data_IF_462261881853
#
_entry.id   IF_462261881853
#
_cell.length_a   1.000
_cell.length_b   1.000
_cell.length_c   1.000
_cell.angle_alpha   90.00
_cell.angle_beta   90.00
_cell.angle_gamma   90.00
#
_symmetry.space_group_name_H-M   'P 1'
#
loop_
_entity.id
_entity.type
_entity.pdbx_description
1 polymer ?
#
# COMPACT_ATOMS: atom_id res chain seq x y z
N UNK A 1 -29.36 -16.54 -12.20
CA UNK A 1 -29.17 -15.57 -13.68
C UNK A 1 -29.23 -13.87 -13.75
N UNK A 2 -28.65 -13.26 -13.70
CA UNK A 2 -29.09 -11.78 -14.33
C UNK A 2 -29.25 -11.70 -15.29
N UNK A 3 -30.33 -11.04 -15.49
CA UNK A 3 -31.33 -11.25 -17.15
C UNK A 3 -30.22 -10.00 -17.82
N UNK A 4 -29.56 -10.54 -18.85
CA UNK A 4 -29.56 -9.28 -19.85
C UNK A 4 -30.81 -7.71 -20.23
N UNK A 5 -29.88 -6.78 -19.73
CA UNK A 5 -30.64 -5.73 -20.23
C UNK A 5 -31.00 -5.84 -21.84
N UNK A 6 -32.35 -5.54 -22.15
CA UNK A 6 -33.02 -5.09 -23.16
C UNK A 6 -32.98 -4.07 -23.63
N UNK A 7 -32.19 -3.74 -24.78
CA UNK A 7 -32.57 -2.59 -25.98
C UNK A 7 -33.36 -1.03 -25.75
N UNK A 8 -32.54 0.07 -25.47
CA UNK A 8 -32.33 1.20 -26.03
C UNK A 8 -31.70 2.38 -25.13
N UNK A 9 -30.71 2.39 -24.59
CA UNK A 9 -30.00 3.11 -23.99
C UNK A 9 -29.31 3.71 -24.87
N UNK A 10 -29.33 5.15 -25.48
CA UNK A 10 -28.21 5.60 -26.16
C UNK A 10 -28.03 6.73 -25.61
N UNK A 11 -26.79 7.35 -25.37
CA UNK A 11 -26.01 8.40 -24.76
C UNK A 11 -25.32 8.78 -25.60
N UNK A 12 -25.51 10.22 -25.75
CA UNK A 12 -24.22 11.02 -26.89
C UNK A 12 -24.12 12.50 -26.18
N UNK A 13 -23.25 12.83 -25.60
CA UNK A 13 -22.63 14.14 -25.33
C UNK A 13 -22.29 15.42 -25.92
N UNK A 14 -22.59 16.39 -25.26
CA UNK A 14 -21.54 17.65 -25.95
C UNK A 14 -21.67 18.90 -24.42
N UNK A 15 -20.46 19.35 -24.97
CA UNK A 15 -19.65 20.72 -24.07
C UNK A 15 -20.88 21.43 -24.27
N UNK A 16 -21.01 22.40 -23.00
CA UNK A 16 -20.68 23.42 -22.51
C UNK A 16 -22.09 23.87 -21.50
N UNK A 17 -22.46 23.18 -20.55
CA UNK A 17 -23.73 23.88 -19.38
C UNK A 17 -23.04 23.86 -18.07
N UNK A 18 -23.37 24.60 -16.64
CA UNK A 18 -22.75 24.39 -15.68
C UNK A 18 -23.92 24.14 -14.44
N UNK A 19 -23.59 23.98 -13.46
CA UNK A 19 -24.45 22.93 -12.18
C UNK A 19 -24.93 23.84 -11.69
N UNK A 20 -26.29 22.99 -11.27
CA UNK A 20 -27.53 23.92 -10.71
C UNK A 20 -27.46 22.69 -9.72
N UNK A 21 -28.46 22.96 -8.28
CA UNK A 21 -28.85 22.33 -6.84
C UNK A 21 -29.50 21.29 -6.66
N UNK A 22 -29.84 20.78 -5.76
CA UNK A 22 -30.63 19.95 -5.02
C UNK A 22 -32.56 19.96 -5.45
N UNK A 23 -32.39 19.92 -6.51
CA UNK A 23 -34.35 19.68 -6.51
C UNK A 23 -34.86 18.76 -6.73
N UNK A 24 -35.88 18.31 -5.99
CA UNK A 24 -36.83 16.80 -6.29
C UNK A 24 -37.60 17.01 -7.40
N UNK A 25 -37.10 16.29 -9.04
CA UNK A 25 -38.16 16.56 -9.80
C UNK A 25 -39.07 15.34 -10.15
N UNK A 26 -40.25 15.48 -10.30
CA UNK A 26 -41.40 14.76 -10.81
C UNK A 26 -41.45 14.46 -12.12
N UNK A 27 -40.78 13.25 -12.56
CA UNK A 27 -40.82 12.87 -13.84
C UNK A 27 -41.90 13.14 -14.64
N UNK A 28 -42.82 13.15 -14.45
CA UNK A 28 -44.36 12.96 -14.98
C UNK A 28 -44.53 14.75 -15.27
N UNK A 29 -44.32 15.15 -15.12
CA UNK A 29 -44.25 17.14 -15.18
C UNK A 29 -42.80 17.34 -15.91
N UNK A 30 -41.99 16.89 -16.42
CA UNK A 30 -41.42 17.15 -17.46
C UNK A 30 -41.45 16.67 -19.04
N UNK A 31 -41.99 18.11 -19.66
CA UNK A 31 -42.75 17.67 -21.10
C UNK A 31 -42.07 17.56 -22.35
N UNK A 32 -40.44 17.61 -21.51
CA UNK A 32 -39.51 17.50 -23.03
C UNK A 32 -38.56 18.68 -22.47
N UNK A 33 -37.73 17.79 -21.28
CA UNK A 33 -36.08 18.53 -21.25
C UNK A 33 -35.13 17.46 -20.56
N UNK A 34 -34.24 16.97 -20.73
CA UNK A 34 -33.35 15.61 -20.38
C UNK A 34 -32.40 16.57 -19.11
N UNK A 35 -32.51 15.75 -18.17
CA UNK A 35 -31.58 16.26 -16.92
C UNK A 35 -29.73 15.36 -17.63
N UNK A 36 -29.07 16.51 -17.38
CA UNK A 36 -27.90 17.11 -17.76
C UNK A 36 -26.70 16.59 -16.22
N UNK A 37 -25.99 15.89 -15.86
CA UNK A 37 -24.94 16.43 -14.72
C UNK A 37 -24.14 14.86 -15.06
N UNK A 38 -23.18 14.94 -14.16
CA UNK A 38 -22.40 13.89 -13.80
C UNK A 38 -22.74 12.83 -12.50
N UNK A 39 -22.84 12.02 -12.61
CA UNK A 39 -23.46 10.83 -11.61
C UNK A 39 -22.49 10.11 -10.73
N UNK A 40 -21.53 10.55 -9.61
CA UNK A 40 -20.22 9.49 -9.05
C UNK A 40 -21.52 9.04 -8.00
N UNK A 41 -21.30 7.40 -8.13
CA UNK A 41 -21.15 6.50 -7.00
C UNK A 41 -22.32 5.66 -7.77
N UNK A 42 -22.68 4.63 -7.06
CA UNK A 42 -23.28 3.36 -7.26
C UNK A 42 -24.69 3.36 -7.22
N UNK A 43 -25.49 3.35 -8.21
CA UNK A 43 -26.87 2.49 -8.00
C UNK A 43 -27.78 1.66 -7.13
N UNK A 44 -28.29 2.10 -6.24
CA UNK A 44 -29.45 0.88 -5.20
C UNK A 44 -30.74 0.91 -6.11
N UNK A 45 -31.62 0.25 -6.65
CA UNK A 45 -32.84 -0.27 -7.16
C UNK A 45 -33.04 -1.07 -5.51
N UNK A 46 -34.53 -0.81 -5.13
CA UNK A 46 -35.25 -1.63 -4.16
C UNK A 46 -36.53 -1.95 -5.10
N UNK A 47 -36.88 -2.87 -4.90
CA UNK A 47 -38.03 -3.67 -5.56
C UNK A 47 -39.31 -2.65 -4.84
N UNK A 48 -40.49 -2.38 -5.64
CA UNK A 48 -41.37 -1.59 -5.08
C UNK A 48 -42.34 -1.97 -3.79
N UNK A 49 -42.24 -1.61 -2.85
CA UNK A 49 -43.60 -1.95 -1.88
C UNK A 49 -44.63 -2.30 -2.47
N UNK A 50 -45.23 -3.73 -2.56
CA UNK A 50 -46.47 -3.71 -3.41
C UNK A 50 -47.73 -2.83 -3.97
N UNK A 51 -47.68 -2.32 -5.13
CA UNK A 51 -48.55 -1.80 -5.88
C UNK A 51 -48.89 -2.09 -6.89
N UNK A 52 -50.26 -1.89 -7.70
CA UNK A 52 -50.70 -2.80 -8.70
C UNK A 52 -50.04 -2.54 -9.90
N UNK A 53 -49.50 -3.41 -10.08
CA UNK A 53 -49.96 -4.33 -12.21
C UNK A 53 -49.91 -3.34 -13.15
N UNK A 54 -48.19 -2.71 -13.50
CA UNK A 54 -48.25 -2.89 -15.00
C UNK A 54 -46.90 -2.96 -15.42
N UNK A 55 -46.57 -3.67 -16.43
CA UNK A 55 -45.00 -3.68 -16.53
C UNK A 55 -43.87 -2.56 -16.93
N UNK A 56 -44.85 -1.01 -17.55
CA UNK A 56 -44.37 0.44 -17.87
C UNK A 56 -44.62 0.93 -17.03
N UNK A 57 -44.86 1.00 -14.92
CA UNK A 57 -44.48 1.76 -14.69
C UNK A 57 -43.66 1.57 -13.04
N UNK A 58 -43.06 1.02 -12.94
CA UNK A 58 -42.23 0.80 -11.94
C UNK A 58 -41.49 2.13 -11.97
N UNK A 59 -42.05 2.85 -10.53
CA UNK A 59 -41.26 4.02 -10.27
C UNK A 59 -40.32 3.79 -9.28
N UNK A 60 -39.15 3.97 -9.74
CA UNK A 60 -37.72 3.78 -9.20
C UNK A 60 -37.74 4.71 -8.04
N UNK A 61 -37.51 5.10 -6.79
CA UNK A 61 -36.94 5.62 -6.22
C UNK A 61 -35.65 5.65 -6.12
N UNK A 62 -35.17 7.09 -6.84
CA UNK A 62 -33.32 7.37 -7.16
C UNK A 62 -32.98 8.23 -6.18
N UNK A 63 -31.91 7.23 -5.51
CA UNK A 63 -31.22 8.43 -4.40
C UNK A 63 -30.46 8.71 -4.86
N UNK A 64 -30.23 10.13 -5.44
CA UNK A 64 -29.20 10.74 -5.96
C UNK A 64 -28.24 10.88 -4.06
N UNK A 65 -26.87 10.13 -3.43
CA UNK A 65 -26.54 10.86 -2.35
C UNK A 65 -25.13 11.64 -3.09
N UNK A 66 -25.49 12.81 -2.44
CA UNK A 66 -25.02 14.20 -2.65
C UNK A 66 -23.37 13.90 -1.93
N UNK A 67 -22.66 12.95 -2.25
CA UNK A 67 -20.89 12.92 -1.52
C UNK A 67 -20.48 14.27 -1.94
N UNK A 68 -20.56 15.28 -1.78
CA UNK A 68 -19.56 16.53 -1.61
C UNK A 68 -18.20 16.22 -1.27
N UNK A 69 -17.63 16.21 -2.08
CA UNK A 69 -16.00 16.05 -2.08
C UNK A 69 -15.12 17.03 -1.15
N UNK A 70 -14.32 16.65 -0.64
CA UNK A 70 -13.15 16.71 -0.10
C UNK A 70 -12.48 18.06 -0.45
N UNK A 71 -12.10 19.22 0.15
CA UNK A 71 -11.23 19.97 0.15
C UNK A 71 -9.82 19.79 1.11
N UNK A 72 -9.21 18.16 0.96
CA UNK A 72 -8.06 18.40 1.77
C UNK A 72 -6.99 18.60 0.89
N UNK A 73 -6.75 20.03 1.49
CA UNK A 73 -5.75 20.93 0.98
C UNK A 73 -4.07 20.47 1.63
N UNK A 74 -3.36 20.00 0.97
CA UNK A 74 -2.13 19.37 1.31
C UNK A 74 -1.20 20.72 0.89
N UNK A 75 -0.53 21.36 2.35
CA UNK A 75 0.33 22.58 1.98
C UNK A 75 1.91 21.85 1.58
N UNK A 76 2.28 20.88 2.01
CA UNK A 76 3.16 19.70 2.02
C UNK A 76 2.99 18.12 1.59
N UNK A 77 4.01 17.40 1.05
CA UNK A 77 4.10 16.33 1.06
C UNK A 77 5.33 15.86 0.06
N UNK A 78 6.42 15.27 1.69
CA UNK A 78 7.77 15.18 0.85
C UNK A 78 8.46 13.94 2.07
N UNK A 79 9.30 13.64 1.56
CA UNK A 79 10.05 12.40 2.48
C UNK A 79 11.46 12.54 2.43
N UNK A 80 12.11 12.30 3.53
CA UNK A 80 12.96 12.22 3.93
C UNK A 80 13.73 10.72 4.04
N UNK A 81 15.48 10.15 3.73
CA UNK A 81 15.93 9.00 3.12
C UNK A 81 17.11 8.55 4.37
N UNK A 82 16.97 8.11 5.46
CA UNK A 82 18.32 7.87 5.99
C UNK A 82 18.51 6.78 6.26
N UNK A 83 19.72 6.40 5.53
CA UNK A 83 20.67 4.57 5.11
C UNK A 83 18.80 4.35 4.50
N UNK A 84 18.41 3.26 4.97
CA UNK A 84 17.53 2.50 4.85
C UNK A 84 16.05 2.32 5.12
N UNK A 85 15.56 3.53 5.81
CA UNK A 85 14.49 4.15 6.46
C UNK A 85 14.44 5.27 5.69
N UNK A 86 12.98 5.43 5.49
CA UNK A 86 12.00 6.64 5.07
C UNK A 86 11.06 7.22 5.96
N UNK A 87 11.56 8.49 6.20
CA UNK A 87 10.53 9.30 6.63
C UNK A 87 9.24 10.01 5.91
N UNK A 88 8.20 9.62 6.11
CA UNK A 88 7.49 10.52 4.67
C UNK A 88 6.45 11.75 6.47
N UNK A 89 6.53 12.83 5.50
CA UNK A 89 5.97 13.55 5.93
C UNK A 89 4.79 14.98 4.95
N UNK A 90 3.60 15.14 5.71
CA UNK A 90 2.85 15.39 5.00
C UNK A 90 1.87 16.62 6.09
N UNK A 91 1.64 17.75 5.13
CA UNK A 91 0.89 18.88 5.81
C UNK A 91 -0.40 19.39 4.95
N UNK A 92 -1.54 19.01 5.76
CA UNK A 92 -3.08 19.86 5.27
C UNK A 92 -2.90 21.46 5.52
N UNK A 93 -3.76 22.44 4.70
CA UNK A 93 -3.99 23.52 5.57
C UNK A 93 -5.63 23.33 5.54
N UNK A 94 -6.38 22.67 4.96
CA UNK A 94 -7.60 22.22 4.85
C UNK A 94 -8.02 20.90 5.17
N UNK A 95 -9.08 20.48 5.91
CA UNK A 95 -9.75 18.95 5.87
C UNK A 95 -11.00 19.08 6.35
N UNK A 96 -11.50 18.90 5.20
CA UNK A 96 -13.33 18.48 5.37
C UNK A 96 -13.32 16.78 5.44
N UNK A 97 -14.62 16.55 6.39
CA UNK A 97 -14.92 15.02 6.16
C UNK A 97 -13.80 13.85 5.68
N UNK A 98 -12.69 14.26 6.34
CA UNK A 98 -11.45 13.62 6.59
C UNK A 98 -10.94 12.49 7.60
N UNK A 99 -11.22 11.19 7.40
CA UNK A 99 -11.19 10.20 7.68
C UNK A 99 -10.00 9.91 7.86
N UNK A 100 -9.02 9.82 7.23
CA UNK A 100 -7.64 10.10 7.48
C UNK A 100 -7.34 9.42 5.89
N UNK A 101 -5.65 9.13 6.04
CA UNK A 101 -4.97 8.91 5.05
C UNK A 101 -4.26 7.08 4.84
N UNK A 102 -4.08 6.31 4.32
CA UNK A 102 -3.58 5.19 3.49
C UNK A 102 -2.64 5.74 2.87
N UNK A 103 -1.05 5.24 3.75
CA UNK A 103 0.27 5.87 3.14
C UNK A 103 0.22 4.74 2.14
N UNK A 104 0.49 4.45 0.89
CA UNK A 104 0.88 3.67 -0.05
C UNK A 104 1.73 3.60 -0.85
N UNK A 105 2.64 2.51 -1.42
CA UNK A 105 3.85 2.62 -1.84
C UNK A 105 3.56 1.43 -3.20
N UNK A 106 4.36 1.56 -4.11
CA UNK A 106 5.17 0.89 -4.65
C UNK A 106 6.38 1.00 -5.71
N UNK A 107 6.43 -0.52 -6.00
CA UNK A 107 8.63 0.01 -6.77
C UNK A 107 7.95 0.78 -8.15
N UNK A 108 8.88 1.67 -7.90
CA UNK A 108 8.59 2.45 -9.46
C UNK A 108 8.81 2.02 -10.86
N UNK A 109 9.17 0.67 -10.85
CA UNK A 109 9.22 -0.38 -12.41
C UNK A 109 7.75 -0.79 -12.19
N UNK A 110 6.85 -1.18 -10.74
CA UNK A 110 5.72 -1.88 -10.57
C UNK A 110 4.60 -1.37 -11.40
N UNK A 111 3.85 -1.90 -12.13
CA UNK A 111 2.38 -1.58 -12.55
C UNK A 111 1.79 -0.86 -11.84
N UNK A 112 1.02 0.19 -12.39
CA UNK A 112 0.05 0.92 -11.74
C UNK A 112 -1.27 0.38 -10.94
N UNK A 113 -1.33 -0.57 -10.82
CA UNK A 113 -2.29 -1.27 -10.29
C UNK A 113 -1.58 -1.90 -8.75
N UNK A 114 -0.59 -1.90 -8.49
CA UNK A 114 0.82 -2.52 -7.64
C UNK A 114 0.69 -1.71 -6.77
N UNK A 115 -0.12 -1.25 -6.00
CA UNK A 115 0.08 -0.36 -5.05
C UNK A 115 -0.36 -1.03 -3.64
N UNK A 116 0.75 -1.31 -2.61
CA UNK A 116 0.40 -1.62 -1.54
C UNK A 116 0.27 -0.70 -0.25
N UNK A 117 -0.78 -0.70 0.37
CA UNK A 117 -1.61 0.37 1.98
C UNK A 117 -0.44 -0.32 2.91
N UNK A 118 0.38 0.75 3.53
CA UNK A 118 1.16 0.33 4.11
C UNK A 118 0.94 0.27 5.87
N UNK A 119 0.09 1.43 5.80
CA UNK A 119 -0.18 2.09 7.16
C UNK A 119 -1.45 3.04 7.08
N UNK A 120 -2.66 3.17 7.56
CA UNK A 120 -3.30 4.11 8.18
C UNK A 120 -3.41 5.61 9.13
N UNK A 121 -2.81 6.56 8.48
CA UNK A 121 -2.73 7.97 9.44
C UNK A 121 -4.06 8.34 9.58
N UNK A 122 -4.90 8.36 10.90
CA UNK A 122 -6.17 8.82 11.12
C UNK A 122 -6.12 10.60 11.07
N UNK A 123 -6.96 10.65 10.51
CA UNK A 123 -7.48 12.59 10.10
C UNK A 123 -8.06 13.89 11.35
N UNK A 124 -8.03 14.75 10.66
CA UNK A 124 -9.01 15.29 12.01
C UNK A 124 -10.07 15.42 11.44
N UNK A 125 -10.94 15.15 10.77
CA UNK A 125 -12.06 14.64 10.06
C UNK A 125 -12.07 16.59 9.54
N UNK A 126 -12.86 17.43 10.07
CA UNK A 126 -13.12 18.76 9.86
C UNK A 126 -11.42 19.66 10.57
N UNK A 127 -11.12 20.11 9.47
CA UNK A 127 -10.07 21.29 10.38
C UNK A 127 -9.97 22.58 8.98
N UNK A 128 -9.73 23.77 9.45
CA UNK A 128 -8.93 24.92 9.15
C UNK A 128 -8.18 25.42 10.07
N UNK A 129 -7.24 24.77 9.80
CA UNK A 129 -5.96 24.72 10.52
C UNK A 129 -5.07 23.43 10.05
N UNK A 130 -3.72 23.85 10.19
CA UNK A 130 -2.71 23.46 9.64
C UNK A 130 -2.15 21.66 10.57
N UNK A 131 -2.58 20.86 9.94
CA UNK A 131 -2.18 19.44 10.74
C UNK A 131 -0.99 18.86 9.98
N UNK A 132 -0.32 18.30 10.65
CA UNK A 132 1.17 17.88 10.20
C UNK A 132 1.16 16.19 10.19
N UNK A 133 1.30 15.52 9.75
CA UNK A 133 1.61 14.39 9.86
C UNK A 133 2.77 13.38 9.50
N UNK A 134 3.30 12.17 9.74
CA UNK A 134 4.14 11.66 9.79
C UNK A 134 4.08 10.02 9.75
N UNK A 135 4.89 9.50 8.67
CA UNK A 135 4.96 8.12 8.53
C UNK A 135 6.16 7.31 8.53
N UNK A 136 6.79 6.29 9.34
CA UNK A 136 7.86 5.76 8.93
C UNK A 136 8.08 4.22 8.68
N UNK A 137 8.82 4.54 7.80
CA UNK A 137 9.60 2.77 6.99
C UNK A 137 10.82 2.67 6.92
N UNK A 138 11.20 1.77 8.04
CA UNK A 138 12.61 0.83 7.79
C UNK A 138 12.53 -0.25 7.48
N UNK A 139 14.09 -0.42 7.44
CA UNK A 139 14.60 -1.17 6.67
C UNK A 139 14.49 -1.92 5.64
N UNK A 140 14.29 -1.04 4.43
CA UNK A 140 14.15 -1.06 2.78
C UNK A 140 14.63 -2.01 2.24
N UNK A 141 14.58 -2.95 1.61
CA UNK A 141 15.33 -3.09 -0.16
C UNK A 141 15.69 -2.24 -1.08
N UNK A 142 17.23 -2.29 -0.84
CA UNK A 142 17.79 -1.46 -2.80
C UNK A 142 16.79 -1.55 -3.44
N UNK A 143 15.99 -0.17 -4.05
CA UNK A 143 15.11 -0.05 -5.43
C UNK A 143 14.81 1.52 -5.47
N UNK A 144 14.22 1.65 -5.83
CA UNK A 144 13.36 2.83 -6.33
C UNK A 144 11.70 2.43 -5.79
N UNK A 145 11.21 3.75 -5.36
CA UNK A 145 10.14 3.52 -4.70
C UNK A 145 9.58 4.59 -4.86
N UNK A 146 7.68 4.34 -5.43
CA UNK A 146 7.16 5.80 -5.53
C UNK A 146 6.38 5.18 -4.33
N UNK A 147 5.68 6.65 -3.41
CA UNK A 147 4.48 7.02 -2.52
C UNK A 147 3.59 7.68 -2.93
N UNK A 148 1.95 7.64 -2.62
CA UNK A 148 1.52 8.20 -2.32
C UNK A 148 -0.07 8.39 -1.25
N UNK A 149 -0.27 9.33 -1.55
CA UNK A 149 -1.57 8.79 -0.11
C UNK A 149 -2.78 8.72 -0.79
N UNK A 150 -3.45 7.77 -0.16
CA UNK A 150 -4.93 7.90 -0.17
C UNK A 150 -5.95 8.65 0.69
N UNK A 151 -6.22 9.43 0.70
CA UNK A 151 -7.00 10.33 1.37
C UNK A 151 -8.16 9.84 1.22
N UNK A 152 -9.30 9.70 2.26
CA UNK A 152 -10.46 8.87 2.95
C UNK A 152 -11.35 9.57 3.55
N UNK A 153 -12.55 9.79 3.29
CA UNK A 153 -13.85 10.07 3.96
C UNK A 153 -14.57 9.03 4.84
N UNK A 154 -15.23 9.14 5.91
CA UNK A 154 -16.28 9.04 6.72
C UNK A 154 -17.03 8.10 6.22
N UNK A 155 -17.40 8.76 4.57
CA UNK A 155 -18.23 8.37 3.80
C UNK A 155 -18.13 7.46 2.76
N UNK A 156 -16.47 6.99 2.75
CA UNK A 156 -15.89 5.86 2.05
C UNK A 156 -15.30 6.47 0.55
N UNK A 157 -15.56 7.98 0.23
CA UNK A 157 -14.42 8.85 -0.60
C UNK A 157 -13.40 8.90 -0.66
N UNK A 158 -12.77 8.63 -1.69
CA UNK A 158 -11.03 8.85 -2.05
C UNK A 158 -10.65 9.80 -2.79
N UNK A 159 -9.37 10.65 -2.25
CA UNK A 159 -8.72 11.50 -3.21
C UNK A 159 -7.24 10.92 -3.19
N UNK A 160 -6.64 10.95 -4.36
CA UNK A 160 -4.87 10.31 -4.27
C UNK A 160 -4.52 11.45 -4.04
N UNK A 161 -3.28 11.92 -3.84
CA UNK A 161 -1.95 12.55 -3.73
C UNK A 161 -0.74 11.99 -4.19
N UNK A 162 -0.23 12.39 -4.89
CA UNK A 162 1.19 11.54 -5.53
C UNK A 162 2.69 12.27 -4.44
N UNK A 163 3.27 11.66 -4.37
CA UNK A 163 4.66 12.09 -3.37
C UNK A 163 5.61 13.02 -4.72
N UNK A 164 6.46 13.69 -4.50
CA UNK A 164 6.78 14.45 -5.42
C UNK A 164 8.18 13.89 -5.25
N UNK A 165 8.79 13.03 -6.71
CA UNK A 165 9.46 12.42 -6.97
C UNK A 165 9.86 10.84 -6.60
N UNK A 166 11.08 9.90 -6.72
CA UNK A 166 10.84 8.85 -6.40
C UNK A 166 12.15 8.52 -5.20
N UNK A 167 11.40 7.93 -4.32
CA UNK A 167 12.39 7.00 -2.55
C UNK A 167 13.42 6.33 -3.21
N UNK A 168 14.45 6.90 -3.41
CA UNK A 168 16.01 5.74 -3.77
C UNK A 168 16.65 5.34 -2.20
N UNK A 169 16.52 3.91 -2.65
CA UNK A 169 17.35 3.02 -1.44
C UNK A 169 18.78 2.54 -2.47
N UNK A 170 19.99 3.08 -1.67
CA UNK A 170 20.91 2.58 -2.54
C UNK A 170 20.84 1.25 -1.76
N UNK A 171 22.09 0.66 -3.22
CA UNK A 171 23.09 -0.74 -2.67
C UNK A 171 23.51 -0.49 -1.18
N UNK A 172 23.96 -2.02 -1.12
CA UNK A 172 24.97 -1.57 0.31
C UNK A 172 26.05 -1.25 -0.32
N UNK A 173 27.49 -0.47 0.48
CA UNK A 173 28.37 0.19 0.29
C UNK A 173 29.51 -1.17 0.05
N UNK A 174 29.57 -2.04 1.28
CA UNK A 174 30.02 -3.25 1.00
C UNK A 174 29.64 -4.35 1.65
N UNK A 175 30.09 -5.76 1.65
CA UNK A 175 29.90 -7.09 2.01
C UNK A 175 29.25 -6.63 3.61
N UNK A 176 28.54 -7.69 3.94
CA UNK A 176 28.22 -7.91 5.87
C UNK A 176 27.75 -8.96 6.08
N UNK A 177 28.26 -9.10 7.20
CA UNK A 177 26.96 -10.17 7.71
C UNK A 177 26.88 -9.96 8.95
N UNK A 178 25.42 -9.88 9.61
CA UNK A 178 24.66 -9.33 10.67
C UNK A 178 24.79 -10.60 11.97
N UNK A 179 25.09 -9.99 12.38
CA UNK A 179 24.39 -10.57 13.86
C UNK A 179 23.12 -11.09 14.05
N UNK A 180 22.92 -12.59 14.03
CA UNK A 180 21.58 -13.57 14.10
C UNK A 180 20.41 -12.46 14.89
N UNK A 181 19.42 -12.39 15.11
CA UNK A 181 18.16 -11.58 15.79
C UNK A 181 17.15 -12.78 15.71
N UNK A 182 16.53 -13.11 17.18
CA UNK A 182 17.41 -13.00 18.35
C UNK A 182 18.23 -13.84 18.22
N UNK A 183 19.45 -13.30 19.20
CA UNK A 183 20.44 -14.24 19.54
C UNK A 183 20.77 -14.38 21.43
N UNK A 184 20.59 -15.25 22.21
CA UNK A 184 20.27 -16.76 21.82
C UNK A 184 18.48 -16.61 21.22
N UNK A 185 18.17 -17.75 20.26
CA UNK A 185 17.45 -17.71 20.09
C UNK A 185 16.90 -19.29 20.59
N UNK A 186 14.80 -19.19 19.90
CA UNK A 186 14.75 -20.57 20.49
C UNK A 186 13.22 -20.61 19.66
N UNK A 187 13.23 -21.89 18.33
CA UNK A 187 13.84 -22.45 17.73
C UNK A 187 14.31 -21.54 16.72
N UNK A 188 13.56 -19.93 16.39
CA UNK A 188 14.25 -19.59 15.08
C UNK A 188 14.85 -18.20 15.69
N UNK A 189 15.10 -18.10 14.40
CA UNK A 189 16.37 -16.30 14.37
C UNK A 189 16.41 -16.18 13.16
N UNK A 190 16.40 -14.88 12.77
CA UNK A 190 17.06 -14.21 11.36
C UNK A 190 18.42 -13.98 11.02
N UNK A 191 18.90 -13.84 9.90
CA UNK A 191 20.56 -13.84 10.15
C UNK A 191 20.64 -13.06 8.32
N UNK A 192 20.14 -11.27 8.68
CA UNK A 192 21.11 -10.32 7.97
C UNK A 192 22.37 -10.50 7.26
N UNK A 193 22.43 -10.17 5.81
CA UNK A 193 23.13 -9.70 5.45
C UNK A 193 23.42 -8.74 4.05
N UNK A 194 24.10 -8.10 3.56
CA UNK A 194 24.61 -6.99 2.24
C UNK A 194 25.59 -7.47 1.62
N UNK A 195 25.33 -7.40 0.25
CA UNK A 195 25.71 -7.87 -1.17
C UNK A 195 25.88 -6.37 -1.93
N UNK A 196 26.83 -6.05 -2.07
CA UNK A 196 27.17 -4.54 -2.77
C UNK A 196 27.15 -4.88 -4.08
N UNK A 197 27.48 -5.78 -4.94
CA UNK A 197 27.48 -6.27 -6.36
C UNK A 197 27.08 -7.04 -6.58
N UNK A 198 26.02 -7.98 -7.67
CA UNK A 198 26.30 -8.97 -7.87
C UNK A 198 27.38 -10.87 -7.35
N UNK A 199 26.97 -11.58 -6.61
CA UNK A 199 27.76 -12.58 -6.48
C UNK A 199 26.92 -13.38 -6.19
N UNK A 200 27.41 -15.38 -6.16
CA UNK A 200 27.24 -15.96 -6.09
C UNK A 200 27.14 -16.25 -4.54
N UNK A 201 25.94 -16.18 -3.75
CA UNK A 201 26.15 -16.17 -2.01
C UNK A 201 25.67 -17.42 -1.83
N UNK A 202 26.69 -17.87 -0.47
CA UNK A 202 26.88 -18.92 0.01
C UNK A 202 26.42 -18.64 1.37
N UNK A 203 25.65 -19.10 2.37
CA UNK A 203 25.09 -19.34 3.68
C UNK A 203 25.02 -20.76 4.03
N UNK A 204 26.01 -20.88 4.90
CA UNK A 204 26.21 -22.36 5.36
C UNK A 204 26.43 -21.98 7.07
N UNK A 205 25.33 -23.48 7.41
CA UNK A 205 25.23 -23.67 9.08
C UNK A 205 26.00 -24.57 9.77
N UNK A 206 27.15 -24.81 10.85
CA UNK A 206 27.91 -25.48 11.33
C UNK A 206 28.50 -25.87 12.46
N UNK A 207 28.15 -26.91 12.71
CA UNK A 207 28.33 -26.74 14.48
C UNK A 207 29.45 -26.41 15.01
N UNK A 208 29.71 -26.69 16.68
CA UNK A 208 30.55 -26.25 17.18
C UNK A 208 32.17 -27.04 16.70
N UNK A 209 32.22 -28.65 15.87
CA UNK A 209 32.92 -29.38 15.59
C UNK A 209 33.45 -29.00 14.09
N UNK A 210 32.49 -27.84 13.41
CA UNK A 210 32.86 -27.37 12.22
C UNK A 210 32.01 -28.61 11.12
N UNK A 211 31.47 -29.73 11.44
CA UNK A 211 30.56 -29.98 10.54
C UNK A 211 29.78 -29.53 10.10
N UNK A 212 29.22 -29.49 8.76
CA UNK A 212 28.26 -28.57 7.92
C UNK A 212 26.47 -29.20 8.31
N UNK A 213 26.08 -28.29 8.81
CA UNK A 213 25.10 -28.71 9.53
C UNK A 213 24.10 -28.47 8.26
N UNK A 214 23.87 -27.23 7.59
CA UNK A 214 22.84 -27.00 6.81
C UNK A 214 23.81 -25.59 5.70
N UNK A 215 22.91 -26.06 4.77
CA UNK A 215 22.85 -24.71 3.00
C UNK A 215 21.67 -23.88 3.80
N UNK A 216 21.81 -22.65 4.10
CA UNK A 216 20.67 -21.90 4.39
C UNK A 216 20.30 -21.44 2.97
N UNK A 217 21.24 -20.97 1.82
CA UNK A 217 21.58 -20.69 0.70
C UNK A 217 22.59 -20.90 -0.58
N UNK A 218 22.21 -20.93 -1.22
CA UNK A 218 23.29 -21.04 -2.35
C UNK A 218 23.03 -20.59 -3.97
N UNK A 219 22.53 -19.38 -4.22
CA UNK A 219 22.20 -19.36 -5.29
C UNK A 219 23.02 -17.68 -6.08
N UNK A 220 22.98 -17.27 -7.17
CA UNK A 220 23.38 -15.77 -7.56
C UNK A 220 21.96 -14.79 -7.02
N UNK A 221 23.00 -13.62 -5.90
CA UNK A 221 22.04 -12.10 -5.45
C UNK A 221 22.61 -11.18 -6.53
N UNK A 222 21.61 -10.55 -6.79
CA UNK A 222 22.56 -8.86 -7.01
C UNK A 222 22.16 -7.97 -5.51
N UNK A 223 22.82 -7.20 -6.50
CA UNK A 223 23.03 -6.11 -4.89
C UNK A 223 21.87 -5.93 -4.41
N UNK A 224 22.13 -6.40 -2.60
CA UNK A 224 21.04 -5.47 -1.87
C UNK A 224 20.96 -5.79 -0.50
N UNK A 225 20.39 -5.52 0.54
CA UNK A 225 20.36 -6.63 1.55
C UNK A 225 19.25 -7.51 1.94
N UNK A 226 19.47 -8.64 2.45
CA UNK A 226 18.94 -9.42 2.38
C UNK A 226 19.12 -10.17 4.28
N UNK A 227 17.90 -10.90 4.02
CA UNK A 227 17.90 -11.60 5.34
C UNK A 227 16.47 -12.52 5.36
N UNK A 228 17.44 -14.15 5.86
CA UNK A 228 17.22 -15.33 5.97
C UNK A 228 16.73 -15.82 7.12
N UNK A 229 15.86 -16.47 7.03
CA UNK A 229 14.99 -17.21 8.42
C UNK A 229 16.05 -18.70 8.48
N UNK A 230 16.60 -18.98 9.66
CA UNK A 230 16.87 -20.22 10.25
C UNK A 230 16.33 -20.81 11.36
N UNK A 231 15.86 -22.04 11.30
CA UNK A 231 14.99 -22.73 12.42
C UNK A 231 15.75 -23.72 12.61
N UNK A 232 15.85 -23.65 13.54
CA UNK A 232 17.09 -24.78 14.69
C UNK A 232 16.21 -26.07 15.78
N UNK A 233 14.72 -26.65 15.02
CA UNK A 233 14.31 -27.22 15.79
C UNK A 233 14.51 -28.52 15.63
N UNK A 234 15.59 -29.38 14.77
CA UNK A 234 15.95 -30.34 14.32
C UNK A 234 17.35 -30.78 15.44
N UNK A 235 17.49 -29.10 15.47
CA UNK A 235 18.80 -29.03 16.40
C UNK A 235 18.90 -29.25 18.15
N UNK A 236 19.77 -29.55 18.73
CA UNK A 236 20.04 -29.59 20.20
C UNK A 236 20.24 -28.06 20.58
N UNK A 237 19.93 -27.81 21.83
CA UNK A 237 20.61 -26.49 22.61
C UNK A 237 22.21 -26.58 22.20
N UNK A 238 22.91 -25.56 21.84
CA UNK A 238 24.20 -25.69 21.41
C UNK A 238 24.88 -24.25 21.16
N UNK A 239 26.12 -24.24 20.75
CA UNK A 239 26.74 -23.24 19.97
C UNK A 239 26.45 -23.50 18.77
N UNK A 240 26.04 -22.95 17.60
CA UNK A 240 26.50 -23.13 16.34
C UNK A 240 26.93 -21.79 15.26
N UNK A 241 27.65 -22.10 14.76
CA UNK A 241 27.98 -21.04 13.66
C UNK A 241 27.74 -20.99 12.27
N UNK A 242 27.77 -19.69 11.74
CA UNK A 242 27.30 -19.86 10.49
C UNK A 242 27.98 -18.76 9.68
N UNK A 243 28.51 -19.18 8.07
CA UNK A 243 28.85 -18.57 7.07
C UNK A 243 28.98 -18.21 6.20
N UNK A 244 29.10 -17.02 5.84
CA UNK A 244 28.99 -16.20 4.71
C UNK A 244 30.08 -16.24 3.55
N UNK A 245 29.81 -16.69 1.99
CA UNK A 245 30.65 -16.40 1.08
C UNK A 245 30.17 -16.18 0.17
N UNK A 246 30.29 -14.72 -0.58
CA UNK A 246 30.33 -14.16 -2.19
C UNK A 246 31.42 -13.48 -2.36
N UNK A 247 31.86 -13.87 -3.60
CA UNK A 247 33.07 -13.13 -4.55
C UNK A 247 34.17 -13.57 -3.38
N UNK A 248 34.55 -12.54 -2.86
CA UNK A 248 36.04 -12.77 -2.37
C UNK A 248 35.85 -12.56 -1.05
N UNK A 249 34.79 -12.42 -0.55
CA UNK A 249 34.31 -11.81 0.97
C UNK A 249 33.75 -13.27 2.08
N UNK A 250 34.26 -13.18 3.06
CA UNK A 250 34.14 -14.62 3.62
C UNK A 250 33.74 -14.13 5.20
N UNK A 251 32.66 -14.30 5.85
CA UNK A 251 32.84 -14.10 7.19
C UNK A 251 31.74 -15.04 8.09
N UNK A 252 32.53 -15.49 8.91
CA UNK A 252 31.80 -15.79 10.08
C UNK A 252 31.30 -15.76 11.34
N UNK A 253 30.08 -15.72 11.91
CA UNK A 253 29.82 -15.56 12.90
C UNK A 253 29.09 -16.88 14.17
N UNK A 254 28.94 -16.67 15.29
CA UNK A 254 28.49 -17.41 15.99
C UNK A 254 27.08 -16.83 16.70
N UNK A 255 26.20 -17.98 16.89
CA UNK A 255 25.12 -17.99 17.56
C UNK A 255 25.03 -18.81 18.69
N UNK A 256 23.52 -19.10 19.39
CA UNK A 256 23.71 -20.04 20.81
C UNK A 256 21.66 -19.97 20.44
N UNK A 257 21.87 -21.09 20.08
CA UNK A 257 20.35 -21.96 20.21
C UNK A 257 19.93 -22.56 21.32
N UNK A 258 18.85 -22.13 22.22
CA UNK A 258 18.44 -22.35 23.65
C UNK A 258 17.12 -22.73 23.42
N UNK A 259 16.69 -24.27 23.82
CA UNK A 259 15.27 -24.73 23.69
C UNK A 259 15.14 -24.67 25.05
#
# INVERSE_FOLDING_TARGET
>A
MPALLGTNAKFILNRNIPHYDNEVIKLNQLTQRTFAGYIFGGIKAELPNNGPSTPSDYIFKVYINPDFPLPVELSSFIYEVTGRDVKISWSTVSEINNSGFYVERKNANAPDNDWISMDFVKGQGNSNSVNNYVYYESNLNSGVYKYRLRQVDFNGSAEYFNLSGDVNISTPAGYSLGQNYPNPFNPATKISFDIPEAAKVILKVYDAAGNEIKTLIKENKPAGYYTIEFNGNDLSSGVYYYKLEANSYSESKRMLLIK
#
